data_IF_557162433440
#
_entry.id   IF_557162433440
#
_cell.length_a   1.000
_cell.length_b   1.000
_cell.length_c   1.000
_cell.angle_alpha   90.00
_cell.angle_beta   90.00
_cell.angle_gamma   90.00
#
_symmetry.space_group_name_H-M   'P 1'
#
loop_
_entity.id
_entity.type
_entity.pdbx_description
1 polymer ?
#
# COMPACT_ATOMS: atom_id res chain seq x y z
N UNK A 1 24.40 5.50 -21.96
CA UNK A 1 25.33 3.48 -22.09
C UNK A 1 24.96 3.26 -21.26
N UNK A 2 24.56 1.79 -21.52
CA UNK A 2 24.22 1.13 -19.81
C UNK A 2 25.45 0.61 -19.66
N UNK A 3 25.66 0.60 -18.69
CA UNK A 3 27.55 0.65 -17.96
C UNK A 3 27.72 -0.76 -17.46
N UNK A 4 26.77 -1.77 -17.37
CA UNK A 4 26.88 -3.05 -17.07
C UNK A 4 26.42 -3.97 -17.69
N UNK A 5 26.23 -3.64 -19.54
CA UNK A 5 25.83 -4.40 -19.57
C UNK A 5 26.59 -5.87 -20.35
N UNK A 6 27.88 -5.78 -20.18
CA UNK A 6 28.77 -6.96 -21.00
C UNK A 6 30.15 -7.59 -20.37
N UNK A 7 29.92 -7.49 -18.73
CA UNK A 7 30.70 -8.04 -17.70
C UNK A 7 29.44 -8.90 -17.00
N UNK A 8 30.37 -10.06 -16.66
CA UNK A 8 29.88 -11.06 -15.48
C UNK A 8 29.22 -10.47 -14.08
N UNK A 9 30.35 -9.42 -13.52
CA UNK A 9 30.93 -9.01 -12.34
C UNK A 9 29.87 -7.64 -12.37
N UNK A 10 29.20 -6.98 -13.67
CA UNK A 10 28.63 -6.04 -13.70
C UNK A 10 27.15 -7.29 -13.23
N UNK A 11 26.68 -8.02 -13.93
CA UNK A 11 25.45 -8.19 -13.55
C UNK A 11 24.87 -9.04 -12.48
N UNK A 12 26.27 -9.66 -11.69
CA UNK A 12 25.88 -9.68 -10.04
C UNK A 12 25.69 -8.71 -9.18
N UNK A 13 26.24 -7.36 -9.83
CA UNK A 13 26.10 -6.20 -9.00
C UNK A 13 25.15 -5.43 -9.05
N UNK A 14 24.01 -5.94 -9.98
CA UNK A 14 23.18 -4.86 -10.81
C UNK A 14 21.79 -5.45 -9.58
N UNK A 15 21.63 -6.35 -8.85
CA UNK A 15 20.47 -6.76 -7.61
C UNK A 15 20.79 -5.48 -6.80
N UNK A 16 22.09 -5.18 -6.44
CA UNK A 16 22.20 -4.33 -5.48
C UNK A 16 21.89 -3.38 -5.59
N UNK A 17 22.55 -2.34 -7.19
CA UNK A 17 22.33 -1.48 -7.37
C UNK A 17 20.89 -0.90 -7.67
N UNK A 18 19.47 -1.63 -8.25
CA UNK A 18 18.81 -1.72 -8.14
C UNK A 18 17.90 -1.64 -6.87
N UNK A 19 18.21 -2.04 -5.52
CA UNK A 19 17.79 -2.42 -4.49
C UNK A 19 18.39 -0.89 -3.91
N UNK A 20 19.33 -0.31 -3.86
CA UNK A 20 19.89 1.07 -3.52
C UNK A 20 19.12 2.21 -3.97
N UNK A 21 18.89 2.09 -5.71
CA UNK A 21 17.89 3.26 -6.26
C UNK A 21 16.10 2.98 -5.57
N UNK A 22 15.70 1.58 -5.54
CA UNK A 22 14.72 1.22 -4.60
C UNK A 22 14.51 1.89 -2.99
N UNK A 23 15.60 1.50 -2.37
CA UNK A 23 15.63 2.23 -1.29
C UNK A 23 15.86 3.62 -1.17
N UNK A 24 16.13 4.19 -2.29
CA UNK A 24 16.23 5.85 -2.11
C UNK A 24 15.03 6.82 -2.75
N UNK A 25 14.17 5.84 -3.64
CA UNK A 25 12.98 6.21 -3.91
C UNK A 25 11.79 6.25 -2.65
N UNK A 26 11.84 4.89 -1.88
CA UNK A 26 11.17 4.90 -0.88
C UNK A 26 11.51 5.97 0.06
N UNK A 27 12.90 6.20 0.33
CA UNK A 27 12.99 7.47 1.34
C UNK A 27 12.49 8.51 1.29
N UNK A 28 13.09 8.71 -0.75
CA UNK A 28 12.23 10.41 -1.09
C UNK A 28 10.75 10.77 -1.02
N UNK A 29 10.25 9.63 -1.25
CA UNK A 29 8.51 9.51 -1.23
C UNK A 29 8.27 9.04 0.13
N UNK A 30 9.11 9.33 1.70
CA UNK A 30 8.88 9.14 2.75
C UNK A 30 9.12 10.48 3.73
N UNK A 31 9.90 11.74 2.63
CA UNK A 31 9.91 13.10 2.88
C UNK A 31 7.92 13.21 3.01
N UNK A 32 7.08 12.94 4.22
CA UNK A 32 6.08 13.16 4.50
C UNK A 32 5.30 14.48 4.03
N UNK A 33 5.11 14.67 2.99
CA UNK A 33 4.10 15.54 2.40
C UNK A 33 3.08 15.74 3.43
N UNK A 34 2.79 16.40 4.75
CA UNK A 34 1.63 16.06 5.34
C UNK A 34 0.50 16.38 4.48
N UNK A 35 -0.41 15.75 4.46
CA UNK A 35 -1.38 15.01 3.56
C UNK A 35 -2.53 16.23 3.74
N UNK A 36 -2.40 16.78 5.10
CA UNK A 36 -3.01 18.07 5.60
C UNK A 36 -2.73 19.49 4.87
N UNK A 37 -1.72 19.46 4.21
CA UNK A 37 -1.32 20.89 3.68
C UNK A 37 -1.87 20.73 2.14
N UNK A 38 -2.52 19.62 1.45
CA UNK A 38 -3.35 19.37 0.00
C UNK A 38 -4.59 19.99 0.43
N UNK A 39 -4.97 20.70 -0.80
CA UNK A 39 -6.26 21.75 -0.44
C UNK A 39 -7.34 20.14 -0.72
N UNK A 40 -7.18 18.95 -1.46
CA UNK A 40 -8.15 18.17 -1.02
C UNK A 40 -8.40 17.24 0.15
N UNK A 41 -8.05 17.54 1.14
CA UNK A 41 -7.73 16.15 2.11
C UNK A 41 -8.77 16.51 3.07
N UNK A 42 -9.53 17.55 2.95
CA UNK A 42 -10.77 17.54 3.38
C UNK A 42 -11.77 16.74 2.99
N UNK A 43 -12.12 16.53 1.52
CA UNK A 43 -12.61 15.78 0.45
C UNK A 43 -12.38 14.23 0.82
N UNK A 44 -10.94 14.25 0.57
CA UNK A 44 -10.94 12.67 0.83
C UNK A 44 -10.96 12.36 2.30
N UNK A 45 -11.05 13.01 3.08
CA UNK A 45 -11.39 12.45 4.72
C UNK A 45 -12.95 12.27 4.60
N UNK A 46 -13.58 13.30 4.12
CA UNK A 46 -15.68 12.79 3.59
C UNK A 46 -15.54 11.24 2.84
N UNK A 47 -14.41 11.36 1.85
CA UNK A 47 -14.24 10.12 1.18
C UNK A 47 -14.58 8.75 1.98
N UNK A 48 -13.42 8.86 2.79
CA UNK A 48 -12.79 7.95 3.13
C UNK A 48 -13.73 7.17 4.46
N UNK A 49 -14.80 8.52 5.01
CA UNK A 49 -16.05 7.86 6.00
C UNK A 49 -17.24 7.18 5.63
N UNK A 50 -16.76 7.27 4.41
CA UNK A 50 -18.34 6.89 3.24
C UNK A 50 -17.92 5.14 3.70
N UNK A 51 -19.27 4.76 3.80
CA UNK A 51 -19.88 3.26 3.91
C UNK A 51 -19.13 2.28 3.00
N UNK A 52 -19.01 2.56 1.66
CA UNK A 52 -18.60 1.72 0.36
C UNK A 52 -17.55 1.77 0.76
N UNK A 53 -16.64 3.14 0.65
CA UNK A 53 -14.77 2.73 1.19
C UNK A 53 -14.46 1.92 1.85
N UNK A 54 -14.96 2.15 3.19
CA UNK A 54 -14.63 1.35 4.43
C UNK A 54 -14.73 -0.06 4.16
N UNK A 55 -15.97 -0.48 3.48
CA UNK A 55 -16.53 -1.88 2.52
C UNK A 55 -15.06 -2.19 1.91
N UNK A 56 -14.85 -1.79 0.90
CA UNK A 56 -13.87 -1.66 -0.29
C UNK A 56 -12.60 -2.28 0.33
N UNK A 57 -12.14 -1.28 1.46
CA UNK A 57 -10.60 -1.39 1.78
C UNK A 57 -10.84 -2.69 2.90
N UNK A 58 -11.68 -3.06 3.60
CA UNK A 58 -12.11 -4.26 3.98
C UNK A 58 -11.52 -5.68 3.35
N UNK A 59 -12.43 -4.95 2.29
CA UNK A 59 -12.01 -6.72 1.22
C UNK A 59 -11.13 -6.64 0.95
N UNK A 60 -9.82 -5.37 0.45
CA UNK A 60 -8.93 -5.57 -0.08
C UNK A 60 -7.98 -6.06 1.17
N UNK A 61 -8.18 -5.88 2.61
CA UNK A 61 -7.55 -6.62 3.69
C UNK A 61 -7.42 -7.66 3.70
N UNK A 62 -9.29 -8.12 3.70
CA UNK A 62 -9.26 -9.68 3.55
C UNK A 62 -8.38 -10.40 2.53
N UNK A 63 -8.49 -10.15 1.02
CA UNK A 63 -8.01 -10.62 -0.18
C UNK A 63 -6.35 -10.24 0.44
N UNK A 64 -5.47 -9.52 0.67
CA UNK A 64 -4.45 -9.66 1.52
C UNK A 64 -3.95 -10.63 1.99
N UNK A 65 -4.79 -11.30 3.20
CA UNK A 65 -4.79 -11.65 3.95
C UNK A 65 -5.59 -12.94 3.69
N UNK A 66 -6.02 -13.50 2.79
CA UNK A 66 -6.20 -14.69 1.95
C UNK A 66 -6.35 -15.89 3.17
N UNK A 67 -4.96 -16.34 2.77
CA UNK A 67 -3.87 -17.27 3.39
C UNK A 67 -4.32 -17.21 5.08
N UNK A 68 -4.39 -16.28 5.58
CA UNK A 68 -5.00 -16.25 7.38
C UNK A 68 -6.44 -16.14 7.86
N UNK A 69 -7.48 -16.70 6.33
CA UNK A 69 -8.55 -16.67 6.24
C UNK A 69 -8.98 -15.19 6.69
N UNK A 70 -8.36 -14.36 6.14
CA UNK A 70 -8.68 -13.07 5.89
C UNK A 70 -10.71 -13.05 5.78
N UNK A 71 -10.70 -13.71 4.74
CA UNK A 71 -11.89 -13.27 4.51
C UNK A 71 -13.13 -14.00 5.68
N UNK A 72 -13.16 -14.87 6.26
CA UNK A 72 -13.85 -15.40 7.54
C UNK A 72 -13.97 -14.23 8.30
N UNK A 73 -12.68 -13.66 9.23
CA UNK A 73 -12.70 -12.57 9.94
C UNK A 73 -13.50 -11.23 9.28
N UNK A 74 -13.23 -10.92 7.73
CA UNK A 74 -14.14 -10.30 7.69
C UNK A 74 -16.06 -10.08 7.10
N UNK A 75 -16.12 -11.73 7.07
CA UNK A 75 -17.60 -11.99 7.29
C UNK A 75 -18.10 -11.60 8.97
N UNK A 76 -17.60 -12.45 9.63
CA UNK A 76 -17.82 -11.82 11.11
C UNK A 76 -17.73 -10.26 11.49
N UNK A 77 -16.70 -9.67 10.93
CA UNK A 77 -17.02 -8.05 11.37
C UNK A 77 -17.99 -7.08 10.74
N UNK A 78 -18.06 -8.17 9.63
CA UNK A 78 -19.38 -7.41 8.68
C UNK A 78 -20.56 -7.56 9.77
N UNK A 79 -21.14 -8.75 10.03
CA UNK A 79 -22.44 -9.18 10.75
C UNK A 79 -21.92 -8.55 11.98
N UNK A 80 -21.11 -8.39 12.89
CA UNK A 80 -20.84 -7.75 13.92
C UNK A 80 -21.33 -6.31 14.01
N UNK A 81 -21.07 -5.63 13.02
CA UNK A 81 -20.89 -3.99 12.55
C UNK A 81 -22.37 -3.91 12.30
N UNK A 82 -22.94 -4.80 11.57
CA UNK A 82 -24.91 -5.04 11.20
C UNK A 82 -25.82 -5.24 12.61
N UNK A 83 -24.89 -6.02 13.12
CA UNK A 83 -25.81 -5.75 14.78
C UNK A 83 -25.99 -4.55 15.60
N UNK A 84 -24.95 -3.47 15.07
CA UNK A 84 -24.74 -2.71 16.20
C UNK A 84 -25.30 -0.96 15.30
N UNK A 85 -25.89 -0.92 14.42
CA UNK A 85 -26.44 -0.17 13.37
C UNK A 85 -28.49 -0.58 13.71
#
# INVERSE_FOLDING_TARGET
MIDHSKSFKGYFKMPFALNKIAKEHKNLAKNNANLEDFSDHEKALKCKNHLSYKLGNALIKAHKTWYKCGYLKFYFDIKKNQKRI
#
